data_IF_951264154403
#
_entry.id   IF_951264154403
#
_cell.length_a   1.000
_cell.length_b   1.000
_cell.length_c   1.000
_cell.angle_alpha   90.00
_cell.angle_beta   90.00
_cell.angle_gamma   90.00
#
_symmetry.space_group_name_H-M   'P 1'
#
loop_
_entity.id
_entity.type
_entity.pdbx_description
1 polymer ?
#
# COMPACT_ATOMS: atom_id res chain seq x y z
N UNK A 1 27.93 -3.24 14.09
CA UNK A 1 26.59 -3.49 13.03
C UNK A 1 25.48 -2.67 14.20
N UNK A 2 24.41 -2.13 12.84
CA UNK A 2 23.43 -1.88 13.47
C UNK A 2 22.06 -1.96 12.36
N UNK A 3 21.02 -2.53 13.12
CA UNK A 3 19.99 -2.82 11.67
C UNK A 3 18.72 -2.10 12.60
N UNK A 4 17.97 -1.91 11.57
CA UNK A 4 17.02 -1.40 11.56
C UNK A 4 15.37 -2.11 11.48
N UNK A 5 14.68 -2.17 12.17
CA UNK A 5 13.43 -2.04 11.85
C UNK A 5 12.27 -1.21 11.46
N UNK A 6 10.96 -1.63 11.55
CA UNK A 6 9.85 -0.11 11.42
C UNK A 6 9.72 0.40 13.00
N UNK A 7 10.37 -0.56 13.90
CA UNK A 7 10.03 0.11 15.07
C UNK A 7 10.95 -0.10 16.21
N UNK A 8 11.97 -0.50 15.69
CA UNK A 8 12.94 -0.40 16.78
C UNK A 8 14.52 -0.75 15.71
N UNK A 9 15.39 -0.44 17.32
CA UNK A 9 16.99 -0.34 16.50
C UNK A 9 17.56 -1.70 16.85
N UNK A 10 18.16 -2.66 16.45
CA UNK A 10 19.26 -3.07 17.06
C UNK A 10 20.76 -3.30 17.17
N UNK A 11 21.30 -3.43 17.64
CA UNK A 11 23.07 -2.73 17.85
C UNK A 11 23.64 -4.76 18.06
N UNK A 12 24.78 -4.63 17.57
CA UNK A 12 25.44 -5.75 17.46
C UNK A 12 27.33 -5.24 17.51
N UNK A 13 28.24 -6.06 18.27
CA UNK A 13 29.35 -6.24 18.07
C UNK A 13 29.92 -7.10 17.84
N UNK A 14 31.50 -7.27 17.18
CA UNK A 14 32.05 -8.34 16.60
C UNK A 14 32.09 -9.01 18.03
N UNK A 15 31.98 -11.07 17.50
CA UNK A 15 31.61 -11.64 16.08
C UNK A 15 29.92 -11.58 16.01
N UNK A 16 29.67 -10.39 16.06
CA UNK A 16 27.89 -10.17 15.83
C UNK A 16 27.04 -10.99 16.21
N UNK A 17 27.14 -12.01 17.12
CA UNK A 17 26.27 -13.34 17.55
C UNK A 17 25.14 -12.98 18.61
N UNK A 18 25.02 -11.81 18.62
CA UNK A 18 24.45 -11.41 19.36
C UNK A 18 23.71 -9.67 19.74
N UNK A 19 22.12 -9.66 19.53
CA UNK A 19 21.56 -8.49 18.96
C UNK A 19 21.33 -7.87 20.39
N UNK A 20 21.22 -6.60 20.56
CA UNK A 20 20.77 -5.88 21.95
C UNK A 20 19.95 -5.06 20.99
N UNK A 21 18.56 -4.90 21.47
CA UNK A 21 17.77 -4.26 21.04
C UNK A 21 17.52 -2.83 22.03
N UNK A 22 17.99 -1.50 20.98
CA UNK A 22 18.38 -0.23 21.44
C UNK A 22 16.95 0.61 21.38
N UNK A 23 16.29 1.24 22.31
CA UNK A 23 15.72 2.26 22.19
C UNK A 23 16.09 3.39 21.97
N UNK A 24 15.69 3.75 20.57
CA UNK A 24 15.47 5.30 20.23
C UNK A 24 14.67 5.95 21.21
N UNK A 25 15.55 7.21 21.98
CA UNK A 25 14.94 8.57 22.71
C UNK A 25 13.73 8.89 22.02
N UNK A 26 13.15 9.49 22.19
CA UNK A 26 11.74 10.67 22.15
C UNK A 26 12.49 11.93 21.09
N UNK A 27 12.42 12.16 19.88
CA UNK A 27 13.08 13.07 19.76
C UNK A 27 11.98 14.58 20.11
N UNK A 28 12.93 16.19 20.08
CA UNK A 28 12.21 17.06 20.43
C UNK A 28 11.06 17.53 19.46
N UNK A 29 9.77 17.61 20.69
CA UNK A 29 8.87 18.30 19.14
C UNK A 29 8.14 16.66 18.38
N UNK A 30 8.15 15.90 19.23
CA UNK A 30 7.43 14.54 19.15
C UNK A 30 5.99 15.03 18.79
N UNK A 31 5.44 14.27 18.05
CA UNK A 31 4.03 13.74 17.84
C UNK A 31 3.43 12.47 18.12
N UNK A 32 2.40 12.29 18.36
CA UNK A 32 1.90 10.62 18.96
C UNK A 32 0.67 10.53 17.32
N UNK A 33 1.08 11.08 15.90
CA UNK A 33 0.70 10.86 15.03
C UNK A 33 0.83 9.82 13.92
N UNK A 34 -0.17 8.72 13.02
CA UNK A 34 0.40 7.94 12.08
C UNK A 34 -0.07 8.66 10.57
N UNK A 35 0.31 8.28 9.77
CA UNK A 35 -0.38 8.60 8.71
C UNK A 35 -1.87 7.65 8.55
N UNK A 36 -2.80 8.99 7.84
CA UNK A 36 -3.69 8.13 7.81
C UNK A 36 -4.20 6.90 6.53
N UNK A 37 -2.98 7.02 5.66
CA UNK A 37 -3.46 6.12 5.16
C UNK A 37 -2.89 5.16 5.57
N UNK A 38 -1.70 4.95 6.11
CA UNK A 38 -1.70 3.83 6.49
C UNK A 38 -2.52 2.73 7.80
N UNK A 39 -3.42 4.08 8.03
CA UNK A 39 -4.51 3.36 8.74
C UNK A 39 -5.62 2.95 8.32
N UNK A 40 -5.91 3.09 7.36
CA UNK A 40 -6.35 2.76 6.27
C UNK A 40 -5.98 1.63 5.26
N UNK A 41 -5.02 1.95 5.23
CA UNK A 41 -4.20 0.21 4.55
C UNK A 41 -4.59 -0.97 5.11
N UNK A 42 -4.11 -0.91 6.77
CA UNK A 42 -4.36 -1.77 7.71
C UNK A 42 -5.80 -1.32 8.52
N UNK A 43 -6.53 -1.04 8.05
CA UNK A 43 -7.91 -1.23 8.04
C UNK A 43 -8.45 -2.56 6.93
N UNK A 44 -7.94 -2.12 5.79
CA UNK A 44 -8.89 -2.43 4.36
C UNK A 44 -7.88 -3.83 4.45
N UNK A 45 -6.68 -4.40 4.73
CA UNK A 45 -6.55 -5.70 5.06
C UNK A 45 -6.50 -6.10 6.56
N UNK A 46 -7.07 -5.48 7.36
CA UNK A 46 -7.76 -6.39 9.06
C UNK A 46 -6.16 -6.61 9.53
N UNK A 47 -5.16 -5.80 9.21
CA UNK A 47 -3.79 -5.66 10.33
C UNK A 47 -3.90 -4.87 10.85
N UNK A 48 -5.13 -4.11 11.39
CA UNK A 48 -5.19 -2.63 12.08
C UNK A 48 -5.37 -3.98 13.51
N UNK A 49 -5.98 -4.81 13.75
CA UNK A 49 -6.20 -5.44 14.63
C UNK A 49 -5.81 -6.63 14.66
N UNK A 50 -4.53 -6.91 14.33
CA UNK A 50 -3.42 -8.01 14.27
C UNK A 50 -4.34 -9.25 14.03
N UNK A 51 -4.31 -10.18 13.87
CA UNK A 51 -4.94 -11.44 13.68
C UNK A 51 -5.90 -11.81 13.57
N UNK A 52 -7.03 -11.32 14.64
CA UNK A 52 -8.09 -11.39 13.97
C UNK A 52 -9.15 -10.53 13.51
N UNK A 53 -8.26 -9.28 13.27
CA UNK A 53 -8.84 -8.45 12.16
C UNK A 53 -8.70 -9.12 10.87
N UNK A 54 -7.03 -9.59 10.48
CA UNK A 54 -7.01 -10.46 9.35
C UNK A 54 -7.96 -11.68 9.30
N UNK A 55 -8.31 -12.44 9.69
CA UNK A 55 -9.42 -13.67 9.92
C UNK A 55 -10.74 -12.97 9.38
N UNK A 56 -10.69 -12.07 9.89
CA UNK A 56 -12.16 -11.27 9.92
C UNK A 56 -12.24 -10.68 8.39
N UNK A 57 -11.49 -10.15 7.90
CA UNK A 57 -10.90 -9.42 6.50
C UNK A 57 -10.97 -10.67 5.16
N UNK A 58 -10.34 -12.01 5.52
CA UNK A 58 -10.26 -13.07 5.07
C UNK A 58 -11.71 -13.70 4.82
N UNK A 59 -12.60 -13.92 5.97
CA UNK A 59 -14.13 -14.36 5.60
C UNK A 59 -14.47 -13.34 5.11
N UNK A 60 -14.51 -11.95 5.45
CA UNK A 60 -15.44 -11.14 4.39
C UNK A 60 -15.06 -11.11 3.04
N UNK A 61 -13.84 -11.84 2.37
CA UNK A 61 -13.76 -12.35 1.17
C UNK A 61 -14.45 -13.60 0.74
N UNK A 62 -14.40 -14.64 1.49
CA UNK A 62 -15.10 -15.27 1.22
C UNK A 62 -16.40 -15.30 0.62
N UNK A 63 -17.43 -14.31 2.23
CA UNK A 63 -19.05 -14.04 1.68
C UNK A 63 -18.77 -13.47 0.18
N UNK A 64 -18.11 -12.16 0.36
CA UNK A 64 -18.05 -11.54 -1.14
C UNK A 64 -17.88 -12.35 -2.45
N UNK A 65 -16.87 -13.80 -2.47
CA UNK A 65 -17.02 -14.60 -3.46
C UNK A 65 -18.40 -15.39 -3.67
N UNK A 66 -18.93 -15.84 -2.53
CA UNK A 66 -20.67 -16.57 -2.51
C UNK A 66 -21.48 -15.67 -3.03
N UNK A 67 -21.58 -13.86 -2.18
CA UNK A 67 -22.39 -13.16 -2.82
C UNK A 67 -22.13 -13.40 -4.21
N UNK A 68 -20.74 -13.40 -4.87
CA UNK A 68 -21.00 -12.98 -6.41
C UNK A 68 -21.43 -13.71 -7.24
N UNK A 69 -21.58 -15.41 -6.65
CA UNK A 69 -21.62 -16.56 -7.44
C UNK A 69 -23.16 -16.58 -7.18
N UNK A 70 -23.63 -16.06 -6.25
CA UNK A 70 -25.16 -16.16 -6.25
C UNK A 70 -25.85 -15.50 -6.65
N UNK A 71 -25.18 -13.91 -7.13
CA UNK A 71 -25.70 -13.04 -7.87
C UNK A 71 -25.35 -13.67 -9.37
N UNK A 72 -24.95 -14.01 -9.86
CA UNK A 72 -24.78 -14.71 -11.58
C UNK A 72 -25.91 -15.76 -11.42
N UNK A 73 -25.61 -16.97 -10.51
CA UNK A 73 -26.89 -17.57 -10.50
C UNK A 73 -28.22 -17.18 -10.42
N UNK A 74 -28.50 -16.09 -9.86
CA UNK A 74 -29.84 -14.61 -9.44
C UNK A 74 -30.14 -14.42 -11.15
N UNK A 75 -29.13 -14.51 -11.87
CA UNK A 75 -29.17 -13.77 -13.24
C UNK A 75 -29.58 -14.46 -13.81
N UNK A 76 -28.38 -15.44 -14.12
CA UNK A 76 -28.51 -16.34 -15.20
C UNK A 76 -29.39 -17.69 -15.13
N UNK A 77 -30.08 -18.23 -14.05
CA UNK A 77 -31.24 -19.44 -13.57
C UNK A 77 -32.25 -19.14 -14.18
N UNK A 78 -32.68 -18.05 -13.56
CA UNK A 78 -34.29 -17.52 -14.18
C UNK A 78 -34.59 -17.99 -15.34
N UNK A 79 -34.21 -16.87 -16.76
CA UNK A 79 -34.58 -17.55 -18.10
C UNK A 79 -34.09 -18.73 -18.49
N UNK A 80 -32.86 -19.14 -17.87
CA UNK A 80 -32.56 -20.81 -18.10
C UNK A 80 -33.73 -21.70 -17.87
N UNK A 81 -34.27 -21.36 -16.59
CA UNK A 81 -35.92 -22.18 -16.02
C UNK A 81 -36.78 -22.11 -17.10
N UNK A 82 -37.49 -20.44 -17.44
CA UNK A 82 -38.24 -20.26 -18.33
C UNK A 82 -38.23 -20.95 -19.86
N UNK A 83 -36.74 -20.82 -20.09
CA UNK A 83 -36.89 -21.98 -21.34
C UNK A 83 -36.60 -23.10 -20.92
N UNK A 84 -36.56 -24.02 -20.18
CA UNK A 84 -37.23 -25.49 -20.11
C UNK A 84 -38.49 -25.69 -19.94
N UNK A 85 -39.13 -24.38 -19.42
CA UNK A 85 -40.31 -24.72 -18.93
C UNK A 85 -41.06 -24.78 -20.22
N UNK A 86 -40.75 -23.32 -21.06
CA UNK A 86 -41.48 -23.55 -22.53
C UNK A 86 -41.67 -24.91 -23.16
N UNK A 87 -40.20 -25.62 -22.78
CA UNK A 87 -40.39 -27.15 -23.81
C UNK A 87 -40.60 -28.30 -22.59
N UNK A 88 -41.44 -28.30 -21.79
CA UNK A 88 -42.00 -29.02 -20.85
C UNK A 88 -40.97 -30.00 -20.27
N UNK A 89 -39.40 -29.56 -19.83
CA UNK A 89 -38.79 -30.17 -19.20
C UNK A 89 -38.85 -30.02 -17.35
N UNK A 90 -38.56 -30.64 -16.77
CA UNK A 90 -39.03 -30.95 -15.26
C UNK A 90 -37.28 -29.32 -14.96
N UNK A 91 -38.38 -28.71 -14.02
CA UNK A 91 -37.39 -27.63 -13.42
C UNK A 91 -37.48 -27.25 -11.60
N UNK A 92 -38.16 -28.56 -11.09
CA UNK A 92 -37.43 -28.51 -10.07
C UNK A 92 -36.82 -28.59 -9.21
N UNK A 93 -35.31 -28.80 -9.40
CA UNK A 93 -33.85 -28.80 -9.23
C UNK A 93 -33.03 -27.38 -9.15
N UNK A 94 -33.60 -26.66 -9.96
CA UNK A 94 -33.59 -25.01 -10.83
C UNK A 94 -33.52 -24.21 -10.14
N UNK A 95 -34.53 -24.54 -9.83
CA UNK A 95 -36.07 -23.72 -9.15
C UNK A 95 -35.65 -23.53 -7.28
N UNK A 96 -35.39 -25.05 -7.09
CA UNK A 96 -34.46 -24.79 -5.79
C UNK A 96 -32.91 -24.27 -5.29
N UNK A 97 -32.48 -24.81 -6.41
CA UNK A 97 -31.03 -23.83 -6.09
C UNK A 97 -31.32 -22.34 -6.44
N UNK A 98 -32.22 -21.89 -7.37
CA UNK A 98 -32.06 -20.22 -7.16
C UNK A 98 -32.79 -19.92 -5.88
N UNK A 99 -33.95 -19.98 -5.31
CA UNK A 99 -34.78 -20.26 -4.25
C UNK A 99 -33.37 -20.44 -3.19
N UNK A 100 -32.37 -21.31 -2.78
CA UNK A 100 -31.51 -21.29 -1.98
C UNK A 100 -30.33 -20.69 -2.22
N UNK A 101 -29.98 -20.16 -3.27
CA UNK A 101 -28.61 -19.10 -3.41
C UNK A 101 -29.29 -17.65 -3.24
N UNK A 102 -30.57 -17.02 -3.04
CA UNK A 102 -31.35 -16.37 -3.21
C UNK A 102 -31.69 -15.93 -1.49
N UNK A 103 -32.06 -17.41 -0.91
CA UNK A 103 -31.76 -17.18 0.50
C UNK A 103 -30.47 -16.65 1.24
N UNK A 104 -29.64 -17.33 0.75
CA UNK A 104 -28.06 -17.50 1.29
C UNK A 104 -27.66 -15.49 0.98
N UNK A 105 -27.79 -15.12 -0.42
CA UNK A 105 -27.47 -13.71 -0.72
C UNK A 105 -28.10 -12.84 -0.26
N UNK A 106 -29.00 -12.80 0.18
CA UNK A 106 -29.71 -12.20 0.86
C UNK A 106 -29.60 -12.32 2.60
N UNK A 107 -29.22 -12.83 2.85
CA UNK A 107 -28.75 -13.70 4.27
C UNK A 107 -27.23 -12.70 4.86
N UNK A 108 -26.56 -13.67 3.68
CA UNK A 108 -25.38 -12.83 3.97
C UNK A 108 -24.99 -11.34 3.89
N UNK A 109 -25.83 -11.03 2.38
CA UNK A 109 -26.07 -9.72 2.22
C UNK A 109 -26.24 -8.83 3.03
N UNK A 110 -27.28 -8.67 3.85
CA UNK A 110 -27.72 -8.39 4.78
C UNK A 110 -26.81 -8.13 5.79
N UNK A 111 -26.44 -9.28 6.32
CA UNK A 111 -26.00 -9.09 8.17
C UNK A 111 -24.26 -8.65 7.57
N UNK A 112 -24.01 -8.80 6.68
CA UNK A 112 -22.61 -8.20 6.43
C UNK A 112 -22.29 -6.94 5.91
N UNK A 113 -23.63 -6.46 5.63
CA UNK A 113 -23.63 -4.95 4.55
C UNK A 113 -22.76 -3.92 4.98
N UNK A 114 -22.35 -3.38 6.63
CA UNK A 114 -21.85 -2.36 7.24
C UNK A 114 -20.48 -2.77 6.46
N UNK A 115 -19.98 -4.25 6.84
CA UNK A 115 -18.60 -5.02 6.75
C UNK A 115 -18.01 -4.70 5.63
N UNK A 116 -19.15 -5.04 4.98
CA UNK A 116 -18.75 -5.79 2.83
C UNK A 116 -18.51 -3.62 2.43
N UNK A 117 -19.84 -2.93 2.83
CA UNK A 117 -19.08 -1.66 2.59
C UNK A 117 -18.23 -0.74 3.01
N UNK A 118 -17.62 -1.28 4.41
CA UNK A 118 -16.62 -0.78 4.87
C UNK A 118 -15.14 -1.30 4.28
N UNK A 119 -15.05 -2.87 3.37
CA UNK A 119 -14.09 -3.28 3.03
C UNK A 119 -13.92 -2.48 1.57
N UNK A 120 -14.96 -2.42 1.04
CA UNK A 120 -15.25 -1.92 -0.91
C UNK A 120 -14.69 -0.38 -0.40
N UNK A 121 -14.97 0.77 0.44
CA UNK A 121 -14.81 2.08 0.60
C UNK A 121 -13.45 2.20 1.11
N UNK A 122 -12.58 1.60 2.14
CA UNK A 122 -11.20 1.57 2.51
C UNK A 122 -10.52 1.16 1.20
N UNK A 123 -10.97 0.08 0.50
CA UNK A 123 -10.11 -0.14 -0.94
C UNK A 123 -9.88 0.55 -1.67
N UNK A 124 -10.91 1.67 -1.89
CA UNK A 124 -10.88 2.76 -3.04
C UNK A 124 -9.97 3.73 -2.48
N UNK A 125 -9.73 3.72 -1.26
CA UNK A 125 -8.61 4.74 -0.55
C UNK A 125 -7.10 3.89 -0.56
N UNK A 126 -7.40 3.96 -1.20
CA UNK A 126 -6.07 2.96 -1.09
C UNK A 126 -4.87 3.33 -2.52
N UNK A 127 -6.04 3.62 -3.68
CA UNK A 127 -5.53 3.98 -5.14
C UNK A 127 -5.86 5.26 -5.35
N UNK A 128 -5.21 6.07 -6.18
CA UNK A 128 -5.50 7.69 -6.74
C UNK A 128 -7.14 7.26 -7.66
N UNK A 129 -7.98 8.48 -7.58
CA UNK A 129 -7.53 9.96 -6.88
C UNK A 129 -7.73 10.05 -5.39
N UNK A 130 -8.36 8.82 -4.69
CA UNK A 130 -8.64 9.31 -3.10
C UNK A 130 -7.22 8.99 -2.47
N UNK A 131 -6.48 7.86 -2.77
CA UNK A 131 -4.81 7.77 -1.67
C UNK A 131 -4.41 9.05 -1.94
N UNK A 132 -4.71 10.34 -2.91
CA UNK A 132 -3.60 11.86 -2.71
C UNK A 132 -3.76 11.95 -1.43
N UNK A 133 -5.44 12.59 -0.97
CA UNK A 133 -5.33 13.47 -0.19
C UNK A 133 -5.05 12.68 1.45
N UNK A 134 -5.33 10.99 1.58
CA UNK A 134 -5.10 10.71 2.47
C UNK A 134 -3.67 10.28 2.91
N UNK A 135 -2.57 10.27 2.00
CA UNK A 135 -1.62 10.30 2.49
C UNK A 135 -1.03 11.98 2.95
N UNK A 136 -1.61 12.95 2.72
CA UNK A 136 -0.74 13.84 3.01
C UNK A 136 -1.54 14.14 4.50
N UNK A 137 -2.47 13.37 5.19
CA UNK A 137 -2.84 13.88 6.36
C UNK A 137 -2.15 12.72 7.35
N UNK A 138 -2.41 12.98 8.50
CA UNK A 138 -1.36 12.10 10.10
C UNK A 138 -2.84 12.63 11.01
N UNK A 139 -3.38 11.50 11.61
CA UNK A 139 -4.45 11.17 13.02
C UNK A 139 -3.67 11.18 13.81
N UNK A 140 -4.18 11.12 14.69
CA UNK A 140 -3.85 10.11 16.01
C UNK A 140 -4.21 8.42 15.78
N UNK A 141 -3.71 7.30 16.53
CA UNK A 141 -3.38 5.95 16.48
C UNK A 141 -5.23 6.07 16.91
N UNK A 142 -5.45 4.99 16.22
CA UNK A 142 -6.67 4.22 16.46
C UNK A 142 -6.47 3.82 17.73
N UNK A 143 -7.01 3.61 18.98
CA UNK A 143 -6.98 2.89 20.28
C UNK A 143 -7.21 1.39 20.17
N UNK A 144 -6.26 1.00 20.82
CA UNK A 144 -6.19 -0.76 20.53
C UNK A 144 -5.95 -1.20 19.44
N UNK A 145 -5.52 -0.53 18.75
CA UNK A 145 -5.06 -0.69 17.16
C UNK A 145 -3.45 -1.31 17.02
N UNK A 146 -2.72 -2.15 15.86
CA UNK A 146 -1.33 -2.82 15.69
C UNK A 146 -0.67 -0.86 15.87
N UNK A 147 -1.07 0.24 15.10
CA UNK A 147 -0.32 1.29 15.37
C UNK A 147 -0.07 2.09 16.60
N UNK A 148 -1.51 1.79 18.09
CA UNK A 148 -1.30 2.27 19.25
C UNK A 148 -0.32 1.82 19.61
N UNK A 149 1.01 2.71 20.36
CA UNK A 149 2.19 2.07 20.85
C UNK A 149 2.76 3.21 21.35
N UNK A 150 3.07 2.90 22.92
CA UNK A 150 3.68 3.93 23.73
C UNK A 150 5.49 4.08 22.97
N UNK A 151 5.90 3.33 22.36
CA UNK A 151 7.15 3.28 21.49
C UNK A 151 6.77 5.01 20.32
N UNK A 152 7.59 5.96 20.65
CA UNK A 152 7.22 6.73 19.52
C UNK A 152 7.80 6.69 18.52
N UNK A 153 8.76 5.49 17.88
CA UNK A 153 8.79 5.11 16.83
C UNK A 153 8.42 3.91 16.21
N UNK A 154 7.74 3.84 17.06
CA UNK A 154 6.34 2.22 16.15
C UNK A 154 5.82 2.85 14.96
N UNK A 155 6.23 1.98 13.55
CA UNK A 155 6.15 1.86 12.73
C UNK A 155 6.35 3.13 11.85
N UNK A 156 7.99 3.73 12.33
CA UNK A 156 7.61 5.02 11.47
C UNK A 156 9.32 5.01 10.92
N UNK A 157 10.36 4.26 11.85
CA UNK A 157 11.42 3.74 10.88
C UNK A 157 11.71 3.16 9.42
N UNK A 158 12.70 3.79 9.06
CA UNK A 158 12.85 3.45 7.59
C UNK A 158 13.81 2.75 7.16
N UNK A 159 15.29 3.87 7.78
CA UNK A 159 16.24 3.36 6.62
C UNK A 159 17.33 3.96 7.53
N UNK A 160 18.23 3.73 7.97
CA UNK A 160 19.77 4.17 8.74
C UNK A 160 20.61 3.92 8.48
N UNK A 161 21.64 5.57 7.72
CA UNK A 161 23.13 5.31 7.39
C UNK A 161 24.30 5.76 8.52
N UNK A 162 25.51 5.46 8.41
CA UNK A 162 26.44 6.00 9.08
C UNK A 162 26.84 6.87 8.79
N UNK A 163 27.48 8.23 8.77
CA UNK A 163 27.95 9.20 8.01
C UNK A 163 29.22 9.35 8.54
N UNK A 164 30.50 9.00 7.86
CA UNK A 164 31.94 8.62 8.76
C UNK A 164 32.26 10.28 8.42
N UNK A 165 31.74 11.13 7.40
CA UNK A 165 32.72 12.16 7.47
C UNK A 165 32.12 13.32 8.47
N UNK A 166 31.21 13.21 9.25
CA UNK A 166 30.49 13.78 10.11
C UNK A 166 30.39 13.34 11.46
N UNK A 167 31.06 11.43 11.58
CA UNK A 167 30.57 10.62 12.65
C UNK A 167 29.56 10.53 13.42
N UNK A 168 28.41 10.87 12.26
CA UNK A 168 26.79 10.81 13.15
C UNK A 168 26.22 9.46 12.26
N UNK A 169 25.21 9.30 12.89
CA UNK A 169 23.94 8.43 12.09
C UNK A 169 23.00 9.19 11.99
N UNK A 170 22.71 9.12 9.87
CA UNK A 170 21.84 9.33 9.59
C UNK A 170 20.73 8.88 9.68
N UNK A 171 19.68 8.98 10.01
CA UNK A 171 18.22 8.34 10.27
C UNK A 171 17.00 9.04 9.46
N UNK A 172 16.10 7.87 8.16
CA UNK A 172 15.34 8.42 7.34
C UNK A 172 13.85 7.61 8.20
N UNK A 173 12.76 8.56 8.82
CA UNK A 173 11.62 7.95 9.22
C UNK A 173 10.13 8.50 8.20
N UNK A 174 9.20 8.24 8.81
CA UNK A 174 7.68 8.70 7.98
C UNK A 174 7.24 10.42 8.47
N UNK A 175 8.29 10.49 9.77
CA UNK A 175 8.13 12.02 9.92
C UNK A 175 9.33 12.14 9.67
N UNK A 176 10.40 12.54 8.49
CA UNK A 176 11.57 13.38 8.06
C UNK A 176 12.62 12.60 8.20
N UNK A 177 13.75 13.37 8.19
CA UNK A 177 14.98 12.78 8.41
C UNK A 177 15.68 13.30 9.72
N UNK A 178 16.28 12.55 10.63
CA UNK A 178 17.28 13.23 12.25
C UNK A 178 18.55 12.73 11.50
N UNK A 179 19.56 13.84 12.81
CA UNK A 179 20.65 13.25 13.00
C UNK A 179 20.79 12.76 14.41
N UNK A 180 21.35 11.57 14.62
CA UNK A 180 22.09 11.12 15.72
C UNK A 180 23.13 10.78 16.21
N UNK A 181 23.86 11.90 16.93
CA UNK A 181 24.87 11.98 17.10
C UNK A 181 25.98 10.52 17.82
N UNK A 182 24.55 10.40 19.30
CA UNK A 182 24.76 8.48 19.75
C UNK A 182 23.49 8.55 19.98
N UNK A 183 23.61 7.03 20.00
CA UNK A 183 21.92 6.17 20.24
C UNK A 183 21.73 6.50 20.98
N UNK A 184 22.20 6.95 21.96
CA UNK A 184 21.54 7.05 23.76
C UNK A 184 21.01 8.56 23.92
N UNK A 185 21.44 9.36 22.87
CA UNK A 185 20.70 10.60 23.16
C UNK A 185 19.58 10.82 21.94
N UNK A 186 18.60 11.76 22.17
CA UNK A 186 17.62 11.89 21.24
C UNK A 186 18.23 13.01 19.33
N UNK A 187 17.29 11.63 18.88
CA UNK A 187 17.19 12.45 17.41
C UNK A 187 16.84 13.48 16.93
N UNK A 188 17.92 14.07 16.28
CA UNK A 188 17.69 15.75 16.09
C UNK A 188 17.09 16.00 14.71
N UNK A 189 15.95 16.08 14.52
CA UNK A 189 15.27 16.72 13.61
C UNK A 189 15.86 17.51 11.99
N UNK A 190 16.26 17.10 10.92
CA UNK A 190 17.06 17.95 10.07
C UNK A 190 15.50 18.73 9.39
N UNK A 191 16.01 20.15 9.26
CA UNK A 191 14.57 20.59 8.86
C UNK A 191 14.89 21.04 6.94
N UNK A 192 16.28 21.48 6.37
CA UNK A 192 15.93 20.98 5.06
C UNK A 192 16.53 19.65 4.35
N UNK A 193 15.35 18.80 4.32
CA UNK A 193 15.88 17.44 3.31
C UNK A 193 14.89 17.24 1.74
N UNK A 194 15.33 16.64 1.40
CA UNK A 194 14.69 16.75 0.45
C UNK A 194 13.06 15.71 -0.04
N UNK A 195 12.67 16.24 -0.51
CA UNK A 195 10.82 15.43 -0.90
C UNK A 195 10.97 14.27 -1.21
N UNK A 196 11.02 13.54 -0.14
CA UNK A 196 10.70 11.86 -0.23
C UNK A 196 9.08 11.92 -0.10
N UNK A 197 8.81 10.32 -0.87
CA UNK A 197 7.45 9.76 -0.74
C UNK A 197 7.21 9.30 0.42
N UNK A 198 5.77 9.43 1.14
CA UNK A 198 5.55 8.76 2.46
C UNK A 198 5.30 7.64 2.28
N UNK A 199 5.76 6.72 1.28
CA UNK A 199 5.94 5.68 1.35
C UNK A 199 7.83 5.28 1.80
N UNK A 200 8.22 6.16 1.60
CA UNK A 200 9.56 5.65 2.29
C UNK A 200 10.80 6.20 1.04
N UNK A 201 11.94 5.79 1.46
CA UNK A 201 13.08 5.94 0.84
C UNK A 201 13.93 4.96 0.02
N UNK A 202 13.96 5.23 -1.15
CA UNK A 202 14.42 3.37 -1.88
C UNK A 202 16.17 3.69 -1.69
N UNK A 203 16.23 4.72 -2.17
CA UNK A 203 17.99 5.18 -2.13
C UNK A 203 18.34 5.75 -1.03
N UNK A 204 19.41 5.69 -0.25
CA UNK A 204 20.05 6.52 0.87
C UNK A 204 21.86 5.57 0.58
N UNK A 205 21.64 6.76 -0.31
CA UNK A 205 23.65 6.49 -0.28
C UNK A 205 24.19 7.19 -0.16
N UNK A 206 25.45 7.14 -0.12
CA UNK A 206 27.03 8.50 0.20
C UNK A 206 27.66 8.13 -1.28
N UNK A 207 27.15 9.56 -2.06
CA UNK A 207 27.95 9.84 -3.02
C UNK A 207 29.53 10.63 -3.04
N UNK A 208 29.23 11.87 -2.24
CA UNK A 208 30.73 12.11 -1.23
C UNK A 208 30.51 12.10 -0.15
N UNK A 209 31.75 12.47 0.37
CA UNK A 209 32.12 13.22 1.94
C UNK A 209 30.91 13.69 2.29
N UNK A 210 30.48 14.79 1.50
CA UNK A 210 29.69 15.74 1.86
C UNK A 210 27.88 15.48 1.38
N UNK A 211 28.12 14.61 0.43
CA UNK A 211 26.85 14.87 -0.46
C UNK A 211 26.20 12.89 0.45
N UNK A 212 24.95 13.05 -0.04
CA UNK A 212 24.37 11.81 -0.02
C UNK A 212 22.60 11.72 -1.38
N UNK A 213 23.12 10.54 -1.42
CA UNK A 213 22.17 10.22 -2.70
C UNK A 213 20.66 9.81 -2.31
N UNK A 214 19.83 10.73 -2.15
CA UNK A 214 18.40 9.75 -1.64
C UNK A 214 17.41 10.23 -2.71
N UNK A 215 16.87 9.06 -3.01
CA UNK A 215 15.73 8.50 -3.73
C UNK A 215 14.32 7.77 -3.64
N UNK A 216 13.33 8.19 -3.76
CA UNK A 216 12.31 8.07 -3.68
C UNK A 216 11.24 8.03 -4.84
N UNK A 217 9.91 7.73 -4.63
CA UNK A 217 9.00 7.87 -5.78
C UNK A 217 8.60 9.45 -5.95
N UNK A 218 9.05 10.09 -5.07
CA UNK A 218 9.19 11.37 -5.41
C UNK A 218 10.30 12.31 -6.28
N UNK A 219 11.09 11.19 -6.41
CA UNK A 219 12.59 11.74 -7.38
C UNK A 219 13.98 11.18 -6.79
N UNK A 220 14.59 11.41 -7.44
CA UNK A 220 16.61 11.47 -6.88
C UNK A 220 16.89 12.42 -6.85
N UNK A 221 17.52 12.94 -5.79
CA UNK A 221 17.98 14.17 -5.10
C UNK A 221 19.75 13.82 -4.30
N UNK A 222 20.65 15.03 -4.63
CA UNK A 222 21.46 14.88 -4.27
C UNK A 222 21.41 16.01 -3.32
N UNK A 223 21.79 15.78 -1.84
CA UNK A 223 21.94 16.35 -0.56
C UNK A 223 22.55 16.29 0.18
N UNK A 224 23.03 17.58 0.80
CA UNK A 224 24.16 17.79 2.02
C UNK A 224 23.73 17.92 3.10
N UNK A 225 23.85 17.00 3.99
CA UNK A 225 23.11 17.58 5.52
C UNK A 225 23.47 17.67 6.29
N UNK A 226 24.60 18.91 5.74
CA UNK A 226 25.28 20.04 6.62
C UNK A 226 24.57 21.56 6.99
N UNK A 227 24.55 21.70 5.19
CA UNK A 227 23.80 23.18 4.47
C UNK A 227 22.35 22.94 4.37
N UNK A 228 22.02 21.34 4.27
CA UNK A 228 20.46 21.36 3.66
C UNK A 228 20.72 22.01 2.37
N UNK A 229 21.37 21.77 1.00
CA UNK A 229 20.91 22.13 0.15
C UNK A 229 20.84 20.97 -0.38
N UNK A 230 19.58 20.88 -1.18
CA UNK A 230 19.10 19.51 -2.26
C UNK A 230 19.36 20.33 -3.65
N UNK A 231 19.50 19.18 -4.39
CA UNK A 231 19.39 19.18 -6.04
C UNK A 231 18.76 17.94 -6.44
N UNK A 232 17.89 18.20 -7.15
CA UNK A 232 17.81 17.56 -8.46
C UNK A 232 18.45 16.42 -9.14
N UNK A 233 18.98 15.50 -9.07
CA UNK A 233 19.82 14.03 -9.04
C UNK A 233 20.31 14.47 -11.14
N UNK A 234 18.98 14.81 -11.55
CA UNK A 234 19.44 14.72 -13.22
C UNK A 234 19.24 16.00 -13.72
N UNK A 235 18.90 17.14 -12.71
CA UNK A 235 19.13 18.40 -13.75
C UNK A 235 20.12 19.75 -12.74
N UNK A 236 20.25 18.88 -11.31
CA UNK A 236 21.33 20.09 -11.23
C UNK A 236 20.86 21.12 -10.04
N UNK A 237 19.27 21.12 -10.52
CA UNK A 237 18.47 21.92 -10.13
C UNK A 237 18.06 22.26 -8.65
N UNK A 238 17.99 23.09 -8.26
CA UNK A 238 16.84 22.73 -6.63
C UNK A 238 15.32 22.68 -7.00
N UNK A 239 15.23 21.27 -6.27
CA UNK A 239 13.65 20.36 -6.49
C UNK A 239 12.65 21.62 -6.72
N UNK A 240 11.94 21.61 -7.90
CA UNK A 240 10.53 22.04 -8.05
C UNK A 240 9.55 21.75 -6.97
N UNK A 241 8.90 23.08 -6.18
CA UNK A 241 8.37 22.47 -5.20
C UNK A 241 7.01 21.45 -5.27
N UNK A 242 6.87 20.55 -4.92
CA UNK A 242 6.23 19.43 -5.07
C UNK A 242 4.67 19.71 -4.28
N UNK A 243 4.12 20.46 -4.99
CA UNK A 243 2.52 21.03 -4.50
C UNK A 243 2.04 19.74 -4.84
N UNK A 244 1.56 18.95 -3.55
CA UNK A 244 0.33 18.25 -3.30
C UNK A 244 0.80 16.87 -4.24
N UNK A 245 1.89 16.44 -4.69
CA UNK A 245 1.54 15.36 -5.65
C UNK A 245 2.64 14.82 -4.59
N UNK A 246 2.58 13.49 -3.88
CA UNK A 246 3.29 12.08 -3.01
C UNK A 246 4.52 11.30 -4.37
N UNK A 247 4.08 11.72 -5.68
CA UNK A 247 4.84 11.11 -6.15
C UNK A 247 5.06 12.43 -7.84
N UNK A 248 6.34 11.65 -7.43
CA UNK A 248 7.02 12.87 -8.75
C UNK A 248 7.46 12.06 -9.95
N UNK A 249 8.17 12.90 -10.55
CA UNK A 249 8.46 12.47 -12.40
C UNK A 249 8.85 11.31 -12.59
N UNK A 250 9.93 11.15 -11.60
CA UNK A 250 11.17 9.92 -11.13
C UNK A 250 10.55 9.33 -10.66
N UNK A 251 10.09 8.21 -10.73
CA UNK A 251 9.51 6.91 -9.39
C UNK A 251 10.54 5.80 -9.41
N UNK A 252 11.70 6.41 -7.97
CA UNK A 252 13.32 5.67 -7.98
C UNK A 252 12.64 4.64 -7.23
N UNK A 253 13.49 3.52 -7.52
CA UNK A 253 13.10 2.24 -6.92
C UNK A 253 14.36 1.70 -6.28
N UNK A 254 15.48 2.16 -7.15
CA UNK A 254 17.02 1.30 -6.48
C UNK A 254 17.91 2.46 -7.24
N UNK A 255 19.34 2.17 -6.78
CA UNK A 255 20.59 2.47 -7.12
C UNK A 255 21.40 1.35 -7.00
N UNK A 256 22.61 1.37 -7.80
CA UNK A 256 23.95 0.76 -7.22
C UNK A 256 24.73 1.27 -8.63
N UNK A 257 26.12 1.19 -7.79
CA UNK A 257 27.65 1.55 -8.11
C UNK A 257 28.55 0.37 -8.17
N UNK A 258 28.17 -0.50 -7.32
CA UNK A 258 28.58 -1.54 -7.67
C UNK A 258 29.07 -2.19 -9.18
N UNK A 259 28.73 -2.08 -10.19
CA UNK A 259 28.95 -2.20 -11.49
C UNK A 259 30.17 -1.50 -12.16
N UNK A 260 30.93 -2.38 -12.38
CA UNK A 260 32.44 -2.12 -12.37
C UNK A 260 32.40 -1.05 -13.62
N UNK A 261 31.52 -0.36 -14.64
CA UNK A 261 31.68 0.49 -15.61
C UNK A 261 30.81 1.86 -15.04
N UNK A 262 30.06 1.72 -14.66
CA UNK A 262 28.45 2.57 -14.32
C UNK A 262 28.03 2.69 -13.21
N UNK A 263 26.98 3.40 -12.72
CA UNK A 263 25.79 3.86 -11.89
C UNK A 263 24.68 3.02 -12.62
N UNK A 264 23.58 2.08 -11.93
CA UNK A 264 22.75 2.20 -12.20
C UNK A 264 21.50 2.77 -11.68
N UNK A 265 20.71 3.12 -12.31
CA UNK A 265 19.17 3.67 -11.42
C UNK A 265 17.90 2.42 -11.50
N UNK A 266 17.55 2.26 -10.88
CA UNK A 266 16.52 1.87 -11.09
C UNK A 266 15.07 2.67 -11.40
N UNK A 267 14.07 2.77 -12.06
CA UNK A 267 12.99 3.67 -12.16
C UNK A 267 11.81 2.94 -12.14
N UNK A 268 10.82 3.09 -11.56
CA UNK A 268 9.61 2.17 -11.93
C UNK A 268 8.80 1.51 -13.35
N UNK A 269 8.89 2.73 -13.85
CA UNK A 269 8.45 3.32 -15.11
C UNK A 269 9.48 2.91 -16.38
N UNK A 270 10.76 3.32 -15.79
CA UNK A 270 11.83 3.35 -16.78
C UNK A 270 12.69 2.30 -17.09
N UNK A 271 12.46 1.48 -15.77
CA UNK A 271 13.74 0.50 -16.06
C UNK A 271 14.96 0.71 -15.78
N UNK A 272 15.66 0.11 -15.73
CA UNK A 272 17.64 -0.10 -15.23
C UNK A 272 18.10 1.48 -16.41
N UNK A 273 18.18 2.55 -16.08
CA UNK A 273 18.84 3.76 -16.71
C UNK A 273 19.98 3.97 -15.70
N UNK A 274 20.66 5.03 -16.39
CA UNK A 274 22.26 5.80 -15.90
C UNK A 274 21.40 7.41 -16.27
N UNK A 275 22.50 8.35 -15.85
CA UNK A 275 21.95 9.70 -16.06
C UNK A 275 21.58 9.93 -17.53
N UNK A 276 22.92 9.56 -17.87
CA UNK A 276 22.83 9.98 -19.39
C UNK A 276 21.85 9.40 -20.42
N UNK A 277 21.05 7.84 -19.45
CA UNK A 277 20.14 7.46 -20.22
C UNK A 277 20.89 6.60 -21.61
N UNK A 278 21.77 6.41 -21.61
CA UNK A 278 22.24 5.18 -22.65
C UNK A 278 22.99 3.88 -22.00
N UNK A 279 22.71 4.08 -20.94
CA UNK A 279 23.12 2.47 -20.75
C UNK A 279 22.43 1.13 -21.09
N UNK A 280 23.80 0.53 -21.77
CA UNK A 280 23.38 -0.75 -21.97
C UNK A 280 23.67 -2.13 -20.98
N UNK A 281 22.83 -3.02 -20.81
CA UNK A 281 22.54 -4.05 -19.59
C UNK A 281 22.78 -5.55 -20.58
N UNK A 282 23.27 -6.31 -20.50
CA UNK A 282 23.53 -7.34 -21.12
C UNK A 282 21.74 -7.93 -21.07
N UNK A 283 21.22 -9.12 -21.84
CA UNK A 283 20.19 -9.56 -21.89
C UNK A 283 19.96 -10.67 -20.45
N UNK A 284 19.01 -10.70 -20.33
CA UNK A 284 18.33 -11.31 -19.04
C UNK A 284 18.52 -12.74 -19.24
N UNK A 285 19.33 -13.05 -18.49
CA UNK A 285 19.50 -14.92 -18.59
C UNK A 285 18.30 -15.68 -18.35
N UNK A 286 17.94 -16.83 -19.60
CA UNK A 286 16.80 -17.38 -19.68
C UNK A 286 16.08 -17.96 -18.48
N UNK A 287 16.74 -18.26 -18.04
CA UNK A 287 16.46 -18.91 -16.42
C UNK A 287 16.09 -18.27 -15.39
N UNK A 288 16.22 -17.03 -15.86
CA UNK A 288 15.70 -15.82 -14.56
C UNK A 288 14.71 -15.17 -15.29
N UNK A 289 14.63 -15.28 -16.70
CA UNK A 289 13.50 -14.47 -17.59
C UNK A 289 12.29 -15.46 -17.68
N UNK A 290 11.95 -16.64 -17.43
CA UNK A 290 11.34 -18.04 -17.93
C UNK A 290 10.59 -17.88 -16.03
N UNK A 291 10.87 -17.56 -15.07
CA UNK A 291 10.61 -17.62 -13.66
C UNK A 291 9.27 -17.29 -13.81
N UNK A 292 8.65 -18.74 -13.19
CA UNK A 292 7.18 -17.73 -12.94
C UNK A 292 6.80 -16.92 -11.90
N UNK A 293 5.63 -16.21 -12.03
CA UNK A 293 5.29 -15.43 -10.78
C UNK A 293 4.66 -16.02 -10.12
N UNK A 294 4.82 -16.24 -8.78
CA UNK A 294 3.99 -17.07 -7.46
C UNK A 294 2.68 -16.67 -8.11
N UNK A 295 1.84 -17.46 -7.50
CA UNK A 295 0.04 -17.05 -7.86
C UNK A 295 -0.49 -15.95 -6.73
N UNK A 296 0.31 -15.87 -5.29
CA UNK A 296 -0.20 -14.90 -4.51
C UNK A 296 0.13 -13.46 -5.12
N UNK A 297 1.26 -13.09 -5.51
CA UNK A 297 1.79 -11.97 -6.30
C UNK A 297 0.90 -11.97 -7.77
N UNK A 298 0.59 -12.79 -8.91
CA UNK A 298 -0.27 -12.46 -9.45
C UNK A 298 -1.80 -12.13 -8.76
N UNK A 299 -2.42 -12.79 -7.90
CA UNK A 299 -3.25 -12.22 -7.56
C UNK A 299 -3.42 -10.97 -6.92
N UNK A 300 -2.09 -10.71 -5.76
CA UNK A 300 -2.15 -9.20 -5.90
C UNK A 300 -2.25 -8.35 -6.90
N UNK A 301 -1.41 -8.52 -8.01
CA UNK A 301 -1.54 -7.70 -9.50
C UNK A 301 -2.92 -7.53 -9.39
N UNK A 302 -3.47 -8.68 -9.94
CA UNK A 302 -4.92 -8.67 -10.42
C UNK A 302 -5.92 -7.74 -9.35
N UNK A 303 -5.81 -7.81 -7.96
CA UNK A 303 -6.24 -7.26 -7.06
C UNK A 303 -6.17 -5.89 -6.91
N UNK A 304 -4.68 -5.05 -7.09
CA UNK A 304 -4.45 -4.03 -7.08
C UNK A 304 -4.75 -3.25 -8.62
N UNK A 305 -4.83 -4.00 -9.97
CA UNK A 305 -5.29 -3.47 -10.91
C UNK A 305 -4.12 -3.51 -11.81
N UNK A 306 -3.30 -3.38 -11.07
CA UNK A 306 -1.25 -3.54 -11.82
C UNK A 306 -1.34 -4.14 -13.86
N UNK A 307 -1.93 -5.25 -13.23
CA UNK A 307 -1.79 -6.63 -14.16
C UNK A 307 -2.41 -5.64 -15.26
N UNK A 308 -3.52 -4.94 -15.21
CA UNK A 308 -4.31 -4.06 -16.29
C UNK A 308 -3.43 -2.75 -17.06
N UNK A 309 -2.62 -2.69 -16.67
CA UNK A 309 -1.69 -1.55 -16.59
C UNK A 309 -1.16 -1.55 -18.68
N UNK A 310 -1.09 -2.85 -19.02
CA UNK A 310 -0.57 -3.05 -20.82
C UNK A 310 -1.65 -2.57 -21.57
N UNK A 311 -3.29 -2.88 -21.09
CA UNK A 311 -3.93 -2.25 -21.55
C UNK A 311 -4.59 -1.16 -21.48
N UNK A 312 -4.18 -0.46 -20.35
CA UNK A 312 -5.51 0.35 -19.91
C UNK A 312 -4.35 1.73 -19.90
N UNK A 313 -3.53 1.45 -19.53
CA UNK A 313 -2.50 2.41 -19.57
C UNK A 313 -2.16 3.17 -18.31
N UNK A 314 -2.36 4.56 -18.65
CA UNK A 314 -2.79 5.26 -16.84
C UNK A 314 -4.43 5.13 -16.44
N UNK A 315 -4.99 4.98 -17.29
CA UNK A 315 -6.48 4.35 -16.51
C UNK A 315 -6.10 3.18 -15.49
N UNK A 316 -5.76 2.89 -15.62
CA UNK A 316 -5.41 1.33 -14.45
C UNK A 316 -5.38 1.90 -13.15
N UNK A 317 -4.91 3.11 -12.79
CA UNK A 317 -4.87 3.29 -11.47
C UNK A 317 -6.19 3.86 -10.69
N UNK A 318 -7.47 4.43 -12.12
CA UNK A 318 -8.27 4.47 -11.99
C UNK A 318 -9.14 3.29 -11.86
N UNK A 319 -8.76 1.94 -12.29
CA UNK A 319 -9.51 0.81 -12.35
C UNK A 319 -10.09 0.31 -11.04
N UNK A 320 -9.53 0.09 -9.62
CA UNK A 320 -9.68 0.05 -8.21
C UNK A 320 -10.78 1.19 -7.66
N UNK A 321 -10.55 2.66 -8.13
CA UNK A 321 -11.11 3.53 -7.30
C UNK A 321 -12.89 2.90 -8.19
N UNK A 322 -13.22 2.97 -10.01
CA UNK A 322 -14.21 2.99 -10.56
C UNK A 322 -14.94 1.30 -10.13
N UNK A 323 -14.14 0.45 -9.91
CA UNK A 323 -14.70 -0.90 -8.93
C UNK A 323 -14.98 -0.97 -8.28
N UNK A 324 -14.18 -0.62 -7.17
CA UNK A 324 -15.02 -0.05 -5.54
C UNK A 324 -16.40 0.75 -5.39
N UNK A 325 -16.41 1.76 -6.42
CA UNK A 325 -17.45 2.79 -6.39
C UNK A 325 -18.75 1.64 -6.96
N UNK A 326 -18.43 1.17 -8.30
CA UNK A 326 -19.81 0.10 -8.72
C UNK A 326 -20.04 -0.30 -7.90
N UNK A 327 -18.81 -1.60 -7.35
CA UNK A 327 -19.69 -2.38 -5.65
C UNK A 327 -20.44 -1.71 -4.87
N UNK A 328 -20.11 -0.55 -4.28
CA UNK A 328 -20.53 0.59 -3.29
C UNK A 328 -22.18 0.25 -3.49
N UNK A 329 -22.21 0.68 -4.90
CA UNK A 329 -23.15 1.32 -5.75
C UNK A 329 -24.25 -0.18 -5.43
N UNK A 330 -23.86 -1.02 -6.06
CA UNK A 330 -24.56 -2.84 -5.99
C UNK A 330 -24.66 -2.90 -4.89
N UNK A 331 -23.78 -2.59 -3.69
CA UNK A 331 -24.15 -3.36 -2.39
C UNK A 331 -25.50 -2.03 -1.44
N UNK A 332 -25.34 -0.93 -1.64
CA UNK A 332 -26.16 -0.06 -0.85
C UNK A 332 -27.47 -0.41 -1.78
N UNK A 333 -27.73 -0.11 -2.97
CA UNK A 333 -28.91 -0.57 -4.31
C UNK A 333 -29.51 -2.29 -3.58
N UNK A 334 -28.75 -3.15 -3.60
CA UNK A 334 -29.41 -4.32 -3.74
C UNK A 334 -29.60 -4.33 -1.68
N UNK A 335 -28.95 -3.77 -0.83
CA UNK A 335 -29.63 -3.40 0.36
C UNK A 335 -31.00 -2.83 0.56
N UNK A 336 -31.77 -1.66 -0.35
CA UNK A 336 -32.88 -0.84 -0.25
C UNK A 336 -33.89 -1.93 -0.90
N UNK A 337 -33.46 -2.47 -2.34
CA UNK A 337 -34.21 -3.31 -2.56
C UNK A 337 -35.51 -4.56 -1.90
N UNK A 338 -33.68 -5.19 -0.93
CA UNK A 338 -34.18 -6.30 0.09
C UNK A 338 -34.96 -5.12 0.89
N UNK A 339 -34.79 -4.51 1.84
CA UNK A 339 -35.68 -4.07 2.65
C UNK A 339 -36.75 -2.96 2.20
N UNK A 340 -36.91 -2.69 1.08
CA UNK A 340 -38.06 -2.65 0.34
C UNK A 340 -38.95 -3.53 0.18
N UNK A 341 -38.49 -5.09 -0.47
CA UNK A 341 -39.53 -5.88 -0.57
C UNK A 341 -40.14 -6.85 0.40
N UNK A 342 -38.79 -6.92 1.67
CA UNK A 342 -39.22 -7.27 3.16
C UNK A 342 -40.54 -6.41 3.68
N UNK A 343 -40.37 -5.41 3.66
CA UNK A 343 -41.34 -4.25 4.51
C UNK A 343 -43.06 -4.98 3.50
N UNK A 344 -42.83 -4.70 2.05
CA UNK A 344 -44.08 -5.16 1.12
C UNK A 344 -44.52 -6.19 1.72
N UNK A 345 -43.71 -7.14 1.80
CA UNK A 345 -44.26 -8.55 2.02
C UNK A 345 -45.04 -8.86 3.40
N UNK A 346 -44.70 -8.34 4.77
CA UNK A 346 -44.81 -7.77 5.72
C UNK A 346 -46.27 -7.49 5.64
N UNK A 347 -46.39 -6.51 5.39
CA UNK A 347 -47.71 -5.65 4.99
C UNK A 347 -48.75 -6.12 4.21
N UNK A 348 -48.55 -7.17 3.13
CA UNK A 348 -49.48 -8.03 2.87
C UNK A 348 -50.29 -9.59 3.85
N UNK A 349 -49.15 -9.88 4.90
CA UNK A 349 -49.44 -10.86 6.04
C UNK A 349 -50.40 -10.07 6.78
N UNK A 350 -50.07 -8.75 7.33
CA UNK A 350 -51.54 -8.22 8.07
C UNK A 350 -52.89 -8.12 7.41
#
# INVERSE_FOLDING_TARGET
>A
LVILTRSYLYTSVSPYDEFRKTELKTPENYSPKTSLFRTIWLLHSGELFGTPGKLAVDFLGVVLIVLSATGIIYTLLPPFIRRRHRKRLPVKTQAKALKTSLNWHNKLGTWLIGLTLLLSVTGMCLRPPLMIPFVLVNTRPVPGSTLDSDNPWHDKLRSIRWDASRNVWLLSSSMGFYRINDLQLPPVKLKQTPPVSPMGVNVFHPQSPDEWLIGSFSGLFVWNPSTGTVLDYYTGQPPAAVHGRPLGGSLVNGFTDDLVTREVIFEYDKGARNKENNLVLPAMPDLIKQQPMSLWNFCLELHVGRCYSPFLGVFSDLFVFISGLLLTLILISGYIVYKRHHKRSKKIRM
#
